data_IF_951206442827
#
_entry.id   IF_951206442827
#
_cell.length_a   1.000
_cell.length_b   1.000
_cell.length_c   1.000
_cell.angle_alpha   90.00
_cell.angle_beta   90.00
_cell.angle_gamma   90.00
#
_symmetry.space_group_name_H-M   'P 1'
#
loop_
_entity.id
_entity.type
_entity.pdbx_description
1 polymer ?
#
# COMPACT_ATOMS: atom_id res chain seq x y z
N UNK A 1 14.83 -15.58 -17.11
CA UNK A 1 15.11 -14.88 -15.55
C UNK A 1 14.34 -14.09 -14.87
N UNK A 2 13.17 -14.47 -13.90
CA UNK A 2 12.82 -13.23 -13.48
C UNK A 2 13.81 -12.43 -12.53
N UNK A 3 13.74 -11.71 -12.75
CA UNK A 3 14.72 -10.35 -12.24
C UNK A 3 14.52 -10.95 -10.46
N UNK A 4 16.05 -11.20 -10.05
CA UNK A 4 15.75 -11.11 -8.42
C UNK A 4 15.69 -9.65 -7.61
N UNK A 5 14.12 -9.59 -6.65
CA UNK A 5 14.08 -9.12 -5.87
C UNK A 5 14.59 -8.45 -4.79
N UNK A 6 15.27 -7.58 -4.75
CA UNK A 6 16.04 -7.26 -3.77
C UNK A 6 15.20 -6.33 -2.29
N UNK A 7 14.63 -5.34 -2.78
CA UNK A 7 13.59 -4.94 -1.72
C UNK A 7 12.54 -4.64 -2.20
N UNK A 8 11.89 -4.34 -1.43
CA UNK A 8 9.96 -4.48 -1.57
C UNK A 8 9.38 -3.40 -0.63
N UNK A 9 8.66 -2.53 -0.80
CA UNK A 9 8.19 -1.24 -0.19
C UNK A 9 6.22 -2.46 0.23
N UNK A 10 6.22 -2.44 0.86
CA UNK A 10 4.98 -3.45 1.64
C UNK A 10 3.82 -1.93 1.96
N UNK A 11 2.68 -2.29 1.62
CA UNK A 11 1.61 -1.53 2.35
C UNK A 11 1.35 -2.25 2.96
N UNK A 12 1.13 -2.05 4.66
CA UNK A 12 1.40 -2.54 5.71
C UNK A 12 -0.13 -2.29 6.67
N UNK A 13 -0.47 -2.26 7.17
CA UNK A 13 -1.82 -2.12 7.98
C UNK A 13 -1.42 -2.59 9.46
N UNK A 14 -0.71 -3.23 9.72
CA UNK A 14 -0.49 -3.66 10.95
C UNK A 14 -1.10 -4.64 11.43
N UNK A 15 -2.36 -5.27 10.57
CA UNK A 15 -2.90 -6.59 10.94
C UNK A 15 -2.43 -8.08 10.37
N UNK A 16 -2.98 -9.09 10.90
CA UNK A 16 -2.36 -10.36 10.61
C UNK A 16 -1.98 -10.40 9.52
N UNK A 17 -2.20 -10.60 8.02
CA UNK A 17 -2.29 -10.46 7.07
C UNK A 17 -0.74 -9.74 6.58
N UNK A 18 -1.46 -8.40 6.78
CA UNK A 18 0.32 -8.00 6.56
C UNK A 18 1.45 -8.04 7.36
N UNK A 19 1.05 -8.38 8.45
CA UNK A 19 2.56 -9.21 9.23
C UNK A 19 2.95 -10.40 8.92
N UNK A 20 2.03 -11.77 8.56
CA UNK A 20 2.06 -12.78 7.94
C UNK A 20 3.04 -12.28 6.30
N UNK A 21 2.43 -11.50 5.96
CA UNK A 21 3.13 -10.92 4.36
C UNK A 21 4.69 -11.02 4.71
N UNK A 22 5.09 -10.20 5.23
CA UNK A 22 6.10 -9.46 5.73
C UNK A 22 7.11 -10.42 5.99
N UNK A 23 7.12 -11.69 6.49
CA UNK A 23 7.87 -12.64 7.25
C UNK A 23 7.95 -13.38 6.28
N UNK A 24 6.77 -13.42 5.19
CA UNK A 24 6.65 -14.31 4.06
C UNK A 24 7.68 -13.61 2.83
N UNK A 25 7.27 -12.57 2.68
CA UNK A 25 8.29 -11.87 1.76
C UNK A 25 9.99 -11.80 1.86
N UNK A 26 10.45 -12.02 3.40
CA UNK A 26 11.87 -12.03 3.70
C UNK A 26 12.23 -13.64 3.62
N UNK A 27 11.04 -14.66 3.93
CA UNK A 27 11.14 -15.50 3.52
C UNK A 27 11.80 -16.40 2.42
N UNK A 28 10.66 -16.15 1.31
CA UNK A 28 10.37 -16.25 0.39
C UNK A 28 11.11 -16.14 -0.80
N UNK A 29 11.52 -14.24 -0.91
CA UNK A 29 12.26 -13.77 -2.00
C UNK A 29 13.69 -13.16 -1.20
N UNK A 30 13.71 -13.21 0.00
CA UNK A 30 15.39 -13.05 0.23
C UNK A 30 15.40 -11.52 0.86
N UNK A 31 14.51 -10.28 0.46
CA UNK A 31 14.63 -9.23 0.02
C UNK A 31 14.73 -8.75 1.54
N UNK A 32 15.14 -6.94 1.26
CA UNK A 32 14.09 -6.52 2.06
C UNK A 32 13.07 -5.98 2.12
N UNK A 33 12.56 -5.84 3.15
CA UNK A 33 10.70 -5.59 3.29
C UNK A 33 10.77 -4.05 4.01
N UNK A 34 10.39 -2.90 3.48
CA UNK A 34 9.87 -2.07 3.76
C UNK A 34 8.34 -1.94 4.16
N UNK A 35 7.94 -1.39 4.96
CA UNK A 35 6.73 -1.54 6.20
C UNK A 35 6.23 0.13 5.78
N UNK A 36 5.25 0.05 4.76
CA UNK A 36 4.44 1.62 4.55
C UNK A 36 3.23 1.69 4.85
N UNK A 37 2.83 2.80 5.70
CA UNK A 37 1.66 3.14 6.48
C UNK A 37 1.01 4.34 6.11
N UNK A 38 0.10 4.51 5.64
CA UNK A 38 -0.87 6.02 5.76
C UNK A 38 -1.22 6.62 6.69
N UNK A 39 -1.37 7.36 7.57
CA UNK A 39 -2.34 8.14 7.99
C UNK A 39 -3.54 8.54 7.21
N UNK A 40 -4.59 8.57 7.27
CA UNK A 40 -6.42 8.85 6.58
C UNK A 40 -7.09 9.25 7.61
N UNK A 41 -6.57 9.69 8.75
CA UNK A 41 -8.02 9.73 10.17
C UNK A 41 -7.91 8.18 10.57
N UNK A 42 -7.49 7.30 10.66
CA UNK A 42 -7.68 6.17 11.37
C UNK A 42 -7.49 5.88 12.85
N UNK A 43 -6.56 6.73 13.24
CA UNK A 43 -6.11 7.68 14.84
C UNK A 43 -5.15 5.96 15.35
N UNK A 44 -6.09 5.72 16.32
CA UNK A 44 -5.47 4.16 16.89
C UNK A 44 -5.20 3.30 16.58
N UNK A 45 -5.73 3.31 15.41
CA UNK A 45 -5.04 2.22 14.50
C UNK A 45 -3.63 2.21 14.01
N UNK A 46 -2.98 3.14 14.57
CA UNK A 46 -1.69 4.01 13.78
C UNK A 46 -0.40 3.40 15.37
N UNK A 47 -1.34 2.47 16.38
CA UNK A 47 -0.64 2.93 17.74
C UNK A 47 0.32 1.41 17.13
N UNK A 48 1.64 1.56 17.69
CA UNK A 48 2.71 0.38 17.76
C UNK A 48 2.66 -0.30 16.27
N UNK A 49 2.31 0.15 15.29
CA UNK A 49 2.29 -0.24 14.23
C UNK A 49 3.86 -0.21 13.48
N UNK A 50 4.40 0.59 14.07
CA UNK A 50 6.38 0.61 13.52
C UNK A 50 6.97 -0.93 14.65
N UNK A 51 6.83 -0.97 16.20
CA UNK A 51 6.97 -1.79 16.77
C UNK A 51 6.72 -3.19 16.06
N UNK A 52 5.57 -3.77 15.45
CA UNK A 52 4.84 -4.62 15.08
C UNK A 52 5.72 -4.65 13.78
N UNK A 53 5.46 -3.81 12.78
CA UNK A 53 6.37 -3.96 11.61
C UNK A 53 8.11 -4.60 11.63
N UNK A 54 8.67 -4.13 12.65
CA UNK A 54 9.55 -4.51 12.90
C UNK A 54 10.30 -5.56 13.58
N UNK A 55 9.48 -6.24 14.33
CA UNK A 55 9.20 -7.20 14.81
C UNK A 55 8.82 -8.38 13.98
N UNK A 56 8.33 -8.06 13.03
CA UNK A 56 7.42 -8.85 12.30
C UNK A 56 8.89 -9.55 11.11
N UNK A 57 9.87 -8.24 11.24
CA UNK A 57 11.43 -8.47 10.36
C UNK A 57 11.54 -7.38 9.16
N UNK A 58 10.17 -6.40 8.77
CA UNK A 58 10.57 -4.94 8.40
C UNK A 58 11.95 -4.82 8.61
N UNK A 59 12.83 -4.12 7.93
CA UNK A 59 14.06 -3.45 8.04
C UNK A 59 13.83 -1.73 8.24
N UNK A 60 12.78 -1.34 7.40
CA UNK A 60 12.59 0.16 7.75
C UNK A 60 10.98 0.43 7.62
N UNK A 61 10.21 1.34 8.69
CA UNK A 61 9.20 1.62 8.60
C UNK A 61 8.67 2.99 8.00
N UNK A 62 8.02 3.40 7.41
CA UNK A 62 7.49 4.94 6.88
C UNK A 62 5.55 4.74 7.50
N UNK A 63 5.47 5.49 8.05
CA UNK A 63 4.49 6.12 8.75
C UNK A 63 3.80 7.35 8.14
N UNK A 64 3.38 7.78 7.32
CA UNK A 64 3.67 8.95 6.93
C UNK A 64 1.76 9.76 6.79
N UNK A 65 1.73 10.87 7.30
CA UNK A 65 0.55 11.49 7.38
C UNK A 65 0.19 12.37 6.34
N UNK A 66 -1.08 11.47 5.48
CA UNK A 66 -1.57 12.16 4.17
C UNK A 66 -3.07 12.73 4.40
N UNK A 67 -3.42 12.88 5.87
CA UNK A 67 -5.00 13.31 6.36
C UNK A 67 -5.46 15.11 4.87
N UNK A 68 -4.50 15.44 5.12
CA UNK A 68 -4.26 17.35 4.23
C UNK A 68 -4.18 16.37 2.94
N UNK A 69 -3.82 15.57 2.40
CA UNK A 69 -3.35 15.75 1.14
C UNK A 69 -4.94 14.88 0.39
N UNK A 70 -4.96 14.08 1.41
CA UNK A 70 -6.26 13.12 1.07
C UNK A 70 -7.63 13.97 1.17
N UNK A 71 -7.91 15.12 2.14
CA UNK A 71 -8.65 16.05 2.01
C UNK A 71 -8.91 16.63 0.67
N UNK A 72 -7.91 17.57 0.43
CA UNK A 72 -7.45 18.28 -0.61
C UNK A 72 -7.12 18.26 -2.10
N UNK A 73 -6.74 16.77 -2.09
CA UNK A 73 -6.17 16.05 -3.89
C UNK A 73 -7.64 14.84 -4.02
N UNK A 74 -8.32 14.51 -3.10
CA UNK A 74 -8.78 13.28 -3.60
C UNK A 74 -10.71 13.37 -3.23
N UNK A 75 -10.78 13.81 -1.52
CA UNK A 75 -11.99 14.18 -1.22
C UNK A 75 -12.73 15.63 -1.71
N UNK A 76 -11.90 16.53 -1.63
CA UNK A 76 -12.67 18.06 -2.19
C UNK A 76 -12.82 17.74 -3.77
N UNK A 77 -12.16 17.37 -4.60
CA UNK A 77 -12.47 16.94 -6.34
C UNK A 77 -13.75 15.67 -6.41
N UNK A 78 -13.96 15.20 -5.36
CA UNK A 78 -15.01 14.10 -5.62
C UNK A 78 -15.87 14.59 -5.17
N UNK A 79 -15.86 15.71 -3.76
CA UNK A 79 -17.45 16.25 -3.67
C UNK A 79 -17.53 17.58 -4.33
N UNK A 80 -17.01 18.33 -5.41
CA UNK A 80 -17.04 18.97 -6.30
C UNK A 80 -17.77 18.33 -7.66
N UNK A 81 -17.78 17.08 -8.04
CA UNK A 81 -18.20 16.32 -8.79
C UNK A 81 -19.57 15.51 -8.00
N UNK A 82 -20.27 16.03 -7.10
CA UNK A 82 -21.03 15.21 -6.19
C UNK A 82 -21.06 13.59 -6.87
N UNK A 83 -19.86 12.77 -6.94
CA UNK A 83 -19.90 11.55 -6.94
C UNK A 83 -20.00 10.79 -6.08
N UNK A 84 -21.18 10.49 -6.64
CA UNK A 84 -22.09 8.99 -6.00
C UNK A 84 -22.19 8.06 -6.81
N UNK A 85 -22.01 6.49 -6.22
CA UNK A 85 -21.61 5.49 -7.14
C UNK A 85 -22.53 5.09 -6.84
N UNK A 86 -23.51 4.10 -7.74
CA UNK A 86 -25.14 3.45 -7.96
C UNK A 86 -25.75 4.23 -6.95
N UNK A 87 -25.77 5.81 -7.00
CA UNK A 87 -26.70 6.45 -5.92
C UNK A 87 -26.72 6.80 -4.60
N UNK A 88 -25.84 5.48 -4.11
CA UNK A 88 -25.49 5.49 -2.64
C UNK A 88 -24.46 5.41 -2.05
N UNK A 89 -23.10 5.29 -2.77
CA UNK A 89 -21.95 5.15 -2.32
C UNK A 89 -21.08 6.41 -2.33
N UNK A 90 -20.20 7.10 -1.25
CA UNK A 90 -19.33 8.25 -1.42
C UNK A 90 -18.33 7.44 -1.93
N UNK A 91 -17.90 6.48 -1.98
CA UNK A 91 -16.74 6.49 -2.65
C UNK A 91 -15.54 6.25 -1.78
N UNK A 92 -15.45 6.09 -0.33
CA UNK A 92 -14.60 6.54 0.62
C UNK A 92 -13.08 5.93 0.50
N UNK A 93 -13.46 4.36 0.40
CA UNK A 93 -11.97 3.65 0.12
C UNK A 93 -11.43 3.78 -1.53
N UNK A 94 -12.67 3.42 -2.71
CA UNK A 94 -11.92 3.75 -3.89
C UNK A 94 -11.31 5.23 -4.30
N UNK A 95 -11.55 6.00 -3.30
CA UNK A 95 -10.72 7.27 -3.45
C UNK A 95 -9.46 7.69 -2.21
N UNK A 96 -9.36 6.91 -1.09
CA UNK A 96 -8.33 6.45 -0.27
C UNK A 96 -6.98 5.66 -0.90
N UNK A 97 -7.34 4.54 -2.01
CA UNK A 97 -6.75 3.70 -2.17
C UNK A 97 -5.40 4.07 -3.64
N UNK A 98 -5.92 5.66 -4.34
CA UNK A 98 -5.03 5.16 -5.21
C UNK A 98 -3.77 6.86 -4.83
N UNK A 99 -4.64 7.37 -3.84
CA UNK A 99 -3.32 8.08 -2.48
C UNK A 99 -2.49 7.33 -1.96
N UNK A 100 -2.67 6.26 -1.30
CA UNK A 100 -1.59 4.97 -0.57
C UNK A 100 -0.73 4.42 -1.86
N UNK A 101 -1.26 4.01 -3.00
CA UNK A 101 -0.27 3.63 -3.67
C UNK A 101 0.31 4.47 -4.20
N UNK A 102 -0.16 5.66 -4.31
CA UNK A 102 0.84 6.80 -5.32
C UNK A 102 2.02 6.88 -3.71
N UNK A 103 1.72 6.53 -2.92
CA UNK A 103 2.57 6.96 -2.06
C UNK A 103 3.43 6.12 -1.72
N UNK A 104 3.17 4.72 -1.95
CA UNK A 104 4.19 3.72 -2.06
C UNK A 104 5.12 3.78 -3.43
N UNK A 105 4.77 4.35 -4.22
CA UNK A 105 5.91 4.22 -5.31
C UNK A 105 6.57 5.31 -5.44
N UNK A 106 6.36 6.59 -4.58
CA UNK A 106 7.31 7.35 -4.10
C UNK A 106 8.20 6.72 -3.00
N UNK A 107 7.48 6.15 -2.05
CA UNK A 107 8.89 5.42 -1.69
C UNK A 107 9.31 4.49 -1.71
N UNK A 108 8.85 3.88 -2.89
CA UNK A 108 9.43 2.70 -3.65
C UNK A 108 10.76 3.50 -4.28
N UNK A 109 10.67 4.47 -5.22
CA UNK A 109 11.84 5.56 -5.92
C UNK A 109 12.86 6.15 -5.02
N UNK A 110 12.34 6.62 -3.80
CA UNK A 110 13.16 7.17 -2.35
C UNK A 110 13.97 6.04 -2.41
N UNK A 111 13.77 4.69 -1.70
CA UNK A 111 14.31 3.53 -1.19
C UNK A 111 14.90 3.01 -2.14
N UNK A 112 15.12 3.18 -3.83
CA UNK A 112 15.26 2.22 -5.04
C UNK A 112 15.17 0.49 -4.77
N UNK A 113 13.81 0.76 -4.23
CA UNK A 113 13.06 -0.76 -4.44
C UNK A 113 12.57 -0.86 -5.52
N UNK A 114 12.93 -2.56 -5.84
CA UNK A 114 12.74 -3.20 -7.05
C UNK A 114 11.08 -3.57 -7.19
N UNK A 115 10.32 -3.45 -6.20
CA UNK A 115 8.86 -4.06 -6.17
C UNK A 115 8.25 -3.47 -5.04
N UNK A 116 7.00 -3.47 -5.35
CA UNK A 116 5.56 -2.74 -4.76
C UNK A 116 5.08 -4.12 -4.11
N UNK A 117 4.45 -4.18 -2.93
CA UNK A 117 3.43 -5.44 -2.50
C UNK A 117 2.58 -4.82 -1.66
N UNK A 118 0.80 -5.62 -1.77
CA UNK A 118 -0.16 -4.99 -0.89
C UNK A 118 -0.51 -5.75 -0.49
N UNK A 119 -1.19 -6.21 0.67
CA UNK A 119 -2.11 -6.97 1.38
C UNK A 119 -3.91 -7.17 0.99
N UNK A 120 -4.39 -6.98 0.37
CA UNK A 120 -5.34 -6.57 -0.61
C UNK A 120 -6.06 -8.01 -1.30
N UNK A 121 -6.78 -8.78 -0.78
CA UNK A 121 -7.49 -9.97 -1.42
C UNK A 121 -7.48 -10.25 -3.03
N UNK A 122 -7.09 -11.63 -2.75
CA UNK A 122 -6.98 -11.84 -4.46
C UNK A 122 -8.47 -11.68 -5.12
N UNK A 123 -9.67 -11.55 -4.45
CA UNK A 123 -10.85 -11.55 -5.06
C UNK A 123 -11.34 -9.89 -4.71
N UNK A 124 -10.89 -9.45 -4.50
CA UNK A 124 -11.67 -8.01 -3.80
C UNK A 124 -11.32 -6.78 -4.80
N UNK A 125 -11.93 -5.79 -5.01
CA UNK A 125 -11.68 -4.60 -5.89
C UNK A 125 -10.13 -3.82 -5.43
N UNK A 126 -9.93 -3.97 -3.91
CA UNK A 126 -8.43 -2.90 -3.94
C UNK A 126 -6.87 -3.37 -4.34
N UNK A 127 -7.17 -4.52 -4.85
CA UNK A 127 -6.14 -5.05 -5.59
C UNK A 127 -5.89 -4.54 -7.04
N UNK A 128 -7.49 -4.36 -7.36
CA UNK A 128 -7.28 -3.49 -8.68
C UNK A 128 -7.13 -1.89 -8.63
N UNK A 129 -7.47 -1.34 -7.65
CA UNK A 129 -6.86 0.07 -7.17
C UNK A 129 -5.80 0.35 -6.96
N UNK A 130 -4.91 -0.41 -6.43
CA UNK A 130 -3.17 -0.18 -5.85
C UNK A 130 -2.47 -0.90 -7.15
N UNK A 131 -2.65 -1.87 -8.07
CA UNK A 131 -2.36 -2.31 -9.32
C UNK A 131 -2.44 -1.52 -10.30
N UNK A 132 -3.52 -0.74 -11.01
CA UNK A 132 -3.83 0.61 -11.54
C UNK A 132 -2.72 1.32 -11.23
N UNK A 133 -2.96 1.71 -10.47
CA UNK A 133 -2.07 2.74 -9.56
C UNK A 133 -0.76 2.67 -9.96
N UNK A 134 -0.52 1.27 -9.35
CA UNK A 134 1.08 1.32 -9.53
C UNK A 134 1.50 1.27 -11.32
N UNK A 135 1.10 1.23 -12.27
CA UNK A 135 0.84 0.59 -13.61
C UNK A 135 1.00 2.15 -14.09
N UNK A 136 0.06 2.64 -13.62
CA UNK A 136 0.18 4.52 -14.09
C UNK A 136 0.92 4.82 -14.12
N UNK A 137 1.68 5.10 -12.47
CA UNK A 137 3.04 5.62 -12.11
C UNK A 137 3.97 5.14 -12.52
N UNK A 138 4.21 3.60 -12.09
CA UNK A 138 5.67 3.19 -12.57
C UNK A 138 5.49 1.67 -13.53
N UNK A 139 5.40 1.94 -14.57
CA UNK A 139 4.63 0.28 -15.33
C UNK A 139 5.48 -0.09 -15.52
N UNK A 140 6.83 -0.35 -15.33
CA UNK A 140 8.10 -1.25 -15.15
C UNK A 140 8.52 -1.66 -13.52
N UNK A 141 7.35 -1.45 -12.27
CA UNK A 141 7.57 -1.60 -10.98
C UNK A 141 7.67 -3.41 -11.18
N UNK A 142 7.51 -4.17 -10.16
CA UNK A 142 7.60 -5.77 -9.98
C UNK A 142 6.11 -5.40 -9.02
N UNK A 143 5.30 -5.76 -9.33
CA UNK A 143 4.10 -5.82 -8.54
C UNK A 143 4.22 -7.23 -8.11
N UNK A 144 4.46 -7.50 -6.56
CA UNK A 144 4.04 -8.34 -5.87
C UNK A 144 2.74 -8.70 -5.00
N UNK A 145 1.58 -9.51 -5.48
CA UNK A 145 -0.03 -9.57 -4.84
C UNK A 145 0.48 -10.64 -4.21
N UNK A 146 0.61 -10.96 -3.40
CA UNK A 146 1.06 -11.83 -1.83
C UNK A 146 -0.46 -13.09 -2.22
N UNK A 147 -1.39 -12.53 -1.58
CA UNK A 147 -3.01 -13.41 -1.82
C UNK A 147 -3.24 -14.36 -3.25
N UNK A 148 -2.37 -13.77 -4.58
CA UNK A 148 -2.56 -14.17 -5.77
C UNK A 148 -0.68 -14.76 -6.41
N UNK A 149 -0.05 -14.89 -5.61
CA UNK A 149 1.56 -15.14 -6.13
C UNK A 149 0.97 -16.85 -5.69
N UNK A 150 1.76 -17.36 -6.97
CA UNK A 150 2.24 -19.19 -7.30
C UNK A 150 3.48 -19.10 -6.04
#
# INVERSE_FOLDING_TARGET
MKKQVKKVVLAYSGGLDTSVIVKWLVETYGCEVIAFAADLGQKEELDGLRDRAIKTGAGKVYIDDLTEEFARDFVFPAMRANAVYEGTYLMGTSLARPLIAKRQIEIARLEKADAVCHGATGKGNDQVRFELTYMALEPHIRIIAAWKDE
#
